data_IF_084215628187
#
_entry.id   IF_084215628187
#
_cell.length_a   1.000
_cell.length_b   1.000
_cell.length_c   1.000
_cell.angle_alpha   90.00
_cell.angle_beta   90.00
_cell.angle_gamma   90.00
#
_symmetry.space_group_name_H-M   'P 1'
#
loop_
_entity.id
_entity.type
_entity.pdbx_description
1 polymer ?
#
# COMPACT_ATOMS: atom_id res chain seq x y z
N UNK A 1 16.13 48.92 56.88
CA UNK A 1 15.24 49.57 56.09
C UNK A 1 15.50 49.78 54.52
N UNK A 2 15.43 48.54 53.81
CA UNK A 2 15.75 48.86 52.08
C UNK A 2 14.78 47.38 51.68
N UNK A 3 13.50 47.13 51.01
CA UNK A 3 12.67 47.05 50.40
C UNK A 3 12.66 46.30 49.44
N UNK A 4 13.12 45.30 48.77
CA UNK A 4 13.17 44.99 47.07
C UNK A 4 12.26 44.24 46.59
N UNK A 5 11.38 44.99 45.91
CA UNK A 5 9.91 44.31 45.18
C UNK A 5 10.84 43.45 44.26
N UNK A 6 9.96 42.01 44.26
CA UNK A 6 10.38 40.93 43.07
C UNK A 6 9.09 41.11 42.82
N UNK A 7 8.73 41.97 41.44
CA UNK A 7 7.47 41.67 40.65
C UNK A 7 7.72 40.14 39.82
N UNK A 8 6.56 39.40 40.02
CA UNK A 8 6.61 38.22 39.05
C UNK A 8 5.46 38.94 38.17
N UNK A 9 6.29 38.55 36.21
CA UNK A 9 5.32 38.52 35.33
C UNK A 9 5.30 37.56 34.62
N UNK A 10 4.66 36.33 35.29
CA UNK A 10 4.15 35.55 34.75
C UNK A 10 3.74 35.47 33.11
N UNK A 11 4.58 34.94 32.11
CA UNK A 11 4.71 35.30 30.60
C UNK A 11 3.83 33.86 30.24
N UNK A 12 2.36 33.58 29.93
CA UNK A 12 1.71 32.43 29.41
C UNK A 12 2.62 32.42 28.25
N UNK A 13 3.43 31.47 27.71
CA UNK A 13 4.18 31.30 26.78
C UNK A 13 2.87 30.28 26.04
N UNK A 14 1.56 30.32 25.09
CA UNK A 14 0.82 29.95 23.91
C UNK A 14 1.79 28.79 22.72
N UNK A 15 1.80 27.99 23.01
CA UNK A 15 2.56 26.72 22.00
C UNK A 15 1.81 26.94 21.01
N UNK A 16 1.90 27.54 20.25
CA UNK A 16 1.28 27.56 18.39
C UNK A 16 1.89 26.50 17.72
N UNK A 17 1.28 25.45 18.03
CA UNK A 17 1.42 24.14 17.13
C UNK A 17 0.89 24.51 15.72
N UNK A 18 1.87 25.40 14.71
CA UNK A 18 1.48 24.73 13.39
C UNK A 18 1.24 23.38 12.85
N UNK A 19 0.57 22.90 12.68
CA UNK A 19 0.25 21.50 11.77
C UNK A 19 0.47 22.45 10.57
N UNK A 20 1.75 21.80 10.28
CA UNK A 20 2.12 22.32 9.06
C UNK A 20 1.61 20.89 7.73
N UNK A 21 0.72 20.41 8.06
CA UNK A 21 -0.21 19.41 7.17
C UNK A 21 -0.70 19.93 6.19
N UNK A 22 -1.49 21.01 6.55
CA UNK A 22 -2.13 22.22 5.49
C UNK A 22 -2.07 23.56 6.21
N UNK A 23 -1.04 24.52 5.90
CA UNK A 23 -1.24 25.89 6.06
C UNK A 23 -2.21 25.99 5.01
N UNK A 24 -3.07 27.41 5.91
CA UNK A 24 -4.84 27.78 4.63
C UNK A 24 -3.97 28.93 3.22
N UNK A 25 -4.30 28.56 2.45
CA UNK A 25 -3.84 29.72 1.07
C UNK A 25 -4.25 31.18 1.88
N UNK A 26 -3.17 32.15 1.60
CA UNK A 26 -3.81 33.72 1.93
C UNK A 26 -4.82 34.14 0.97
N UNK A 27 -5.36 35.23 1.68
CA UNK A 27 -6.32 35.85 1.38
C UNK A 27 -6.63 35.91 -0.32
N UNK A 28 -7.80 35.77 -0.55
CA UNK A 28 -8.05 35.53 -2.24
C UNK A 28 -9.39 36.13 -1.96
N UNK A 29 -9.42 37.12 -3.20
CA UNK A 29 -10.96 37.77 -3.66
C UNK A 29 -12.12 37.01 -3.79
N UNK A 30 -13.28 37.22 -3.30
CA UNK A 30 -14.65 36.93 -3.44
C UNK A 30 -15.06 36.08 -4.96
N UNK A 31 -14.34 36.00 -6.21
CA UNK A 31 -14.53 35.55 -7.56
C UNK A 31 -14.04 33.74 -7.49
N UNK A 32 -12.88 33.52 -6.49
CA UNK A 32 -12.52 32.32 -6.37
C UNK A 32 -13.66 31.39 -6.02
N UNK A 33 -14.52 31.39 -4.99
CA UNK A 33 -15.26 30.67 -4.33
C UNK A 33 -16.61 30.02 -5.63
N UNK A 34 -16.55 30.88 -6.75
CA UNK A 34 -17.67 30.62 -7.44
C UNK A 34 -17.06 29.45 -8.77
N UNK A 35 -15.36 29.27 -8.92
CA UNK A 35 -14.51 28.35 -9.46
C UNK A 35 -14.51 26.86 -8.67
N UNK A 36 -14.98 26.98 -7.69
CA UNK A 36 -15.20 25.43 -7.08
C UNK A 36 -16.47 24.72 -7.29
N UNK A 37 -17.56 25.79 -7.74
CA UNK A 37 -18.61 25.18 -8.01
C UNK A 37 -18.70 24.28 -9.57
N UNK A 38 -17.71 24.55 -10.21
CA UNK A 38 -17.30 24.00 -11.93
C UNK A 38 -17.54 22.99 -12.31
N UNK A 39 -16.57 22.00 -11.03
CA UNK A 39 -15.82 20.81 -11.48
C UNK A 39 -16.14 19.55 -10.21
N UNK A 40 -17.21 19.44 -10.13
CA UNK A 40 -17.17 18.27 -9.65
C UNK A 40 -17.47 17.27 -11.04
N UNK A 41 -17.00 16.17 -11.02
CA UNK A 41 -17.84 15.11 -11.84
C UNK A 41 -18.79 14.73 -12.16
N UNK A 42 -20.11 14.85 -12.70
CA UNK A 42 -21.08 14.50 -12.45
C UNK A 42 -20.79 13.15 -12.97
N UNK A 43 -20.88 12.38 -11.59
CA UNK A 43 -20.93 11.06 -11.26
C UNK A 43 -22.43 10.43 -11.09
N UNK A 44 -22.79 9.95 -12.17
CA UNK A 44 -24.51 9.09 -11.66
C UNK A 44 -25.12 9.11 -10.31
N UNK A 45 -25.97 10.36 -10.51
CA UNK A 45 -27.12 10.28 -9.50
C UNK A 45 -28.02 8.81 -9.12
N UNK A 46 -27.58 7.96 -8.66
CA UNK A 46 -29.09 7.30 -7.77
C UNK A 46 -29.54 7.77 -6.80
N UNK A 47 -30.71 7.86 -7.12
CA UNK A 47 -31.40 9.02 -5.95
C UNK A 47 -30.67 8.10 -4.25
N UNK A 48 -30.22 8.56 -3.29
CA UNK A 48 -29.33 7.82 -2.27
C UNK A 48 -30.90 7.66 -1.24
N UNK A 49 -30.67 6.57 -0.78
CA UNK A 49 -31.13 6.39 0.64
C UNK A 49 -30.85 6.81 1.51
N UNK A 50 -31.68 6.82 3.13
CA UNK A 50 -31.41 7.18 3.85
C UNK A 50 -30.02 6.90 4.59
N UNK A 51 -29.70 5.34 4.06
CA UNK A 51 -28.56 4.93 5.28
C UNK A 51 -26.88 5.28 4.61
N UNK A 52 -26.92 6.19 3.95
CA UNK A 52 -25.70 7.19 3.10
C UNK A 52 -25.81 7.96 3.81
N UNK A 53 -26.84 9.03 4.38
CA UNK A 53 -27.25 10.11 5.10
C UNK A 53 -27.04 9.56 6.69
N UNK A 54 -27.00 8.93 7.43
CA UNK A 54 -26.54 8.44 8.98
C UNK A 54 -25.26 8.05 8.66
N UNK A 55 -24.74 7.63 7.47
CA UNK A 55 -23.18 8.07 7.91
C UNK A 55 -22.26 9.18 7.75
N UNK A 56 -23.13 10.10 7.58
CA UNK A 56 -22.67 11.40 7.65
C UNK A 56 -22.74 12.15 9.49
N UNK A 57 -23.24 11.27 10.28
CA UNK A 57 -22.97 11.33 11.71
C UNK A 57 -22.26 10.49 12.39
N UNK A 58 -20.99 9.90 11.56
CA UNK A 58 -20.26 9.00 12.21
C UNK A 58 -19.57 9.37 13.50
N UNK A 59 -18.88 10.56 13.61
CA UNK A 59 -18.40 10.93 14.48
C UNK A 59 -18.33 12.67 15.61
N UNK A 60 -18.23 12.42 16.58
CA UNK A 60 -18.94 13.62 17.13
C UNK A 60 -18.12 15.29 17.37
N UNK A 61 -16.57 14.65 16.70
CA UNK A 61 -15.63 15.44 16.70
C UNK A 61 -14.45 15.50 15.13
N UNK A 62 -15.24 14.97 13.93
CA UNK A 62 -15.00 15.54 12.92
C UNK A 62 -16.61 16.17 12.11
N UNK A 63 -15.98 16.99 11.97
CA UNK A 63 -16.91 17.89 11.32
C UNK A 63 -16.99 17.92 9.40
N UNK A 64 -17.91 18.05 8.98
CA UNK A 64 -18.11 17.53 7.49
C UNK A 64 -17.19 18.35 6.94
N UNK A 65 -16.85 19.58 6.89
CA UNK A 65 -15.89 20.39 6.48
C UNK A 65 -14.03 19.78 7.29
N UNK A 66 -14.04 19.42 7.89
CA UNK A 66 -12.63 19.03 8.13
C UNK A 66 -12.03 17.94 6.76
N UNK A 67 -10.74 18.88 6.37
CA UNK A 67 -10.38 18.23 5.61
C UNK A 67 -9.77 17.10 5.26
N UNK A 68 -10.05 15.83 6.64
CA UNK A 68 -9.46 14.23 6.49
C UNK A 68 -11.14 13.80 6.49
N UNK A 69 -12.59 14.41 6.38
CA UNK A 69 -13.59 14.22 7.04
C UNK A 69 -13.66 12.70 5.72
N UNK A 70 -13.61 13.12 4.40
CA UNK A 70 -14.25 12.17 3.69
C UNK A 70 -13.04 11.19 3.51
N UNK A 71 -11.57 11.04 3.59
CA UNK A 71 -10.77 9.51 3.89
C UNK A 71 -11.52 8.75 5.25
N UNK A 72 -11.77 9.82 6.46
CA UNK A 72 -12.05 8.92 7.91
C UNK A 72 -12.86 7.99 7.47
N UNK A 73 -14.12 8.84 6.99
CA UNK A 73 -15.65 8.06 6.69
C UNK A 73 -15.38 6.86 5.84
N UNK A 74 -14.63 7.05 4.76
CA UNK A 74 -14.35 6.10 3.94
C UNK A 74 -13.80 4.72 4.59
N UNK A 75 -12.92 4.94 5.17
CA UNK A 75 -11.88 3.60 5.91
C UNK A 75 -12.66 2.78 6.87
N UNK A 76 -13.63 4.32 7.81
CA UNK A 76 -14.71 3.57 8.96
C UNK A 76 -15.66 2.88 7.93
N UNK A 77 -16.07 3.44 6.96
CA UNK A 77 -17.43 2.19 6.60
C UNK A 77 -16.64 0.93 6.13
N UNK A 78 -15.28 1.07 6.05
CA UNK A 78 -14.82 -0.17 5.19
C UNK A 78 -14.19 -0.93 6.42
N UNK A 79 -14.66 -0.88 7.80
CA UNK A 79 -14.02 -1.42 8.85
C UNK A 79 -12.63 -1.33 9.16
N UNK A 80 -11.59 -0.64 8.75
CA UNK A 80 -10.44 -0.43 8.46
C UNK A 80 -10.06 0.20 9.52
N UNK A 81 -10.46 1.22 9.95
CA UNK A 81 -10.35 2.57 11.03
C UNK A 81 -11.62 2.69 11.79
N UNK A 82 -11.68 2.34 13.12
CA UNK A 82 -13.00 2.28 14.12
C UNK A 82 -12.31 3.94 14.84
N UNK A 83 -13.46 4.31 15.14
CA UNK A 83 -13.56 5.52 16.38
C UNK A 83 -13.50 4.63 17.84
N UNK A 84 -14.18 5.37 18.61
CA UNK A 84 -13.80 5.54 20.25
C UNK A 84 -15.41 4.70 20.38
N UNK A 85 -16.32 4.29 21.26
CA UNK A 85 -17.25 4.33 22.05
C UNK A 85 -17.95 5.33 22.27
N UNK A 86 -17.13 6.29 22.90
CA UNK A 86 -17.55 7.86 23.21
C UNK A 86 -18.02 8.56 22.00
N UNK A 87 -18.13 7.97 20.32
CA UNK A 87 -18.92 8.31 19.46
C UNK A 87 -17.80 9.48 18.91
N UNK A 88 -16.66 9.67 19.30
CA UNK A 88 -15.08 10.62 18.78
C UNK A 88 -14.34 9.58 17.86
N UNK A 89 -13.63 9.77 16.80
CA UNK A 89 -12.66 9.53 16.35
C UNK A 89 -11.29 10.19 16.53
N UNK A 90 -10.78 11.13 17.47
CA UNK A 90 -10.08 11.61 17.39
C UNK A 90 -8.56 11.49 16.40
N UNK A 91 -9.28 12.35 15.58
CA UNK A 91 -8.31 12.71 14.47
C UNK A 91 -6.79 13.30 14.78
N UNK A 92 -6.90 13.98 15.45
CA UNK A 92 -5.29 14.62 16.07
C UNK A 92 -4.64 14.18 16.97
N UNK A 93 -4.89 12.83 17.39
CA UNK A 93 -4.19 11.87 18.20
C UNK A 93 -3.19 11.07 17.13
N UNK A 94 -2.34 10.61 18.06
CA UNK A 94 -0.99 9.88 17.47
C UNK A 94 -1.60 8.52 17.64
N UNK A 95 -0.67 8.21 16.27
CA UNK A 95 -0.94 6.87 15.70
C UNK A 95 0.07 5.58 16.17
N UNK A 96 -0.06 4.84 16.75
CA UNK A 96 0.71 3.61 17.63
C UNK A 96 1.43 3.02 16.22
N UNK A 97 2.56 2.12 16.87
CA UNK A 97 3.04 1.44 15.86
C UNK A 97 1.87 0.10 15.82
N UNK A 98 1.82 -0.28 16.80
CA UNK A 98 0.44 -1.38 16.84
C UNK A 98 -0.62 -0.95 15.87
N UNK A 99 -1.00 0.10 16.21
CA UNK A 99 -2.37 0.81 15.70
C UNK A 99 -2.32 1.09 14.27
N UNK A 100 -1.23 1.01 13.83
CA UNK A 100 -0.77 1.11 12.74
C UNK A 100 -0.30 -0.11 11.34
N UNK A 101 -0.05 -1.18 12.01
CA UNK A 101 0.05 -2.55 11.66
C UNK A 101 -0.92 -3.01 11.79
N UNK A 102 -2.21 -3.06 12.60
CA UNK A 102 -3.59 -3.15 12.63
C UNK A 102 -4.35 -2.78 11.38
N UNK A 103 -4.07 -1.29 10.93
CA UNK A 103 -4.36 -1.18 9.78
C UNK A 103 -3.93 -1.13 8.47
N UNK A 104 -2.66 -1.52 8.22
CA UNK A 104 -2.14 -2.09 7.21
C UNK A 104 -2.92 -3.55 6.86
N UNK A 105 -2.45 -4.57 8.20
CA UNK A 105 -3.06 -5.46 7.88
C UNK A 105 -4.66 -5.77 7.96
N UNK A 106 -5.40 -4.93 8.21
CA UNK A 106 -6.69 -4.95 7.43
C UNK A 106 -6.62 -4.55 5.95
N UNK A 107 -5.52 -3.75 5.32
CA UNK A 107 -5.81 -3.32 4.29
C UNK A 107 -5.78 -4.34 3.12
N UNK A 108 -4.59 -4.94 3.54
CA UNK A 108 -3.69 -5.92 2.73
C UNK A 108 -4.12 -7.29 2.90
N UNK A 109 -4.77 -7.52 4.00
CA UNK A 109 -5.03 -9.17 4.57
C UNK A 109 -4.12 -9.89 4.57
N UNK A 110 -2.64 -9.72 5.45
CA UNK A 110 -1.77 -10.43 5.45
C UNK A 110 -1.72 -11.84 6.39
N UNK A 111 -1.87 -12.64 6.21
CA UNK A 111 -2.51 -14.12 6.37
C UNK A 111 -1.16 -14.58 7.33
N UNK A 112 0.44 -14.49 6.68
CA UNK A 112 1.34 -15.23 7.55
C UNK A 112 2.08 -14.47 8.82
N UNK A 113 2.36 -15.46 9.67
CA UNK A 113 2.90 -14.84 11.08
C UNK A 113 4.14 -15.15 11.41
N UNK A 114 4.69 -14.57 11.66
CA UNK A 114 6.40 -14.40 12.26
C UNK A 114 6.40 -15.39 13.63
N UNK A 115 6.90 -16.46 13.52
CA UNK A 115 6.82 -17.39 14.69
C UNK A 115 7.49 -16.63 15.77
N UNK A 116 8.93 -16.12 15.11
CA UNK A 116 9.82 -15.03 16.14
C UNK A 116 9.08 -13.38 16.61
N UNK A 117 8.66 -13.32 17.73
CA UNK A 117 8.21 -12.27 18.40
C UNK A 117 9.35 -11.34 18.92
N UNK A 118 9.08 -10.28 18.85
CA UNK A 118 9.86 -9.07 19.33
C UNK A 118 9.63 -9.27 21.15
N UNK A 119 11.06 -8.74 21.86
CA UNK A 119 10.94 -9.09 23.22
C UNK A 119 9.79 -8.59 23.68
N UNK A 120 9.36 -7.14 23.49
CA UNK A 120 8.27 -6.15 23.90
C UNK A 120 7.05 -6.52 23.62
N UNK A 121 6.66 -8.23 22.90
CA UNK A 121 4.79 -8.17 22.40
C UNK A 121 5.13 -9.49 23.22
N UNK A 122 3.97 -9.41 23.87
CA UNK A 122 3.44 -10.07 24.97
C UNK A 122 2.19 -11.13 24.35
N UNK A 123 2.39 -12.13 24.23
CA UNK A 123 1.12 -13.63 23.89
C UNK A 123 -0.43 -13.33 24.08
N UNK A 124 -0.72 -11.95 25.42
CA UNK A 124 -1.46 -11.79 25.71
C UNK A 124 -2.35 -10.45 24.86
N UNK A 125 -1.19 -9.51 24.44
CA UNK A 125 -1.34 -8.29 23.48
C UNK A 125 -1.90 -8.12 22.17
N UNK A 126 -3.41 -7.46 22.65
CA UNK A 126 -4.28 -7.44 21.34
C UNK A 126 -3.75 -7.18 19.98
N UNK A 127 -2.35 -6.65 19.82
CA UNK A 127 -1.70 -6.64 18.72
C UNK A 127 -0.71 -7.47 18.50
N UNK A 128 -0.99 -8.34 18.93
CA UNK A 128 0.44 -9.52 18.91
C UNK A 128 0.48 -10.35 17.61
N UNK A 129 -0.70 -10.81 17.26
CA UNK A 129 -1.14 -10.95 15.79
C UNK A 129 -0.24 -9.93 14.61
N UNK A 130 -1.00 -8.77 14.84
CA UNK A 130 -0.70 -7.81 13.96
C UNK A 130 0.42 -7.43 13.65
N UNK A 131 1.44 -7.58 14.80
CA UNK A 131 3.38 -7.21 14.72
C UNK A 131 3.98 -8.30 13.96
N UNK A 132 2.94 -9.55 14.19
CA UNK A 132 3.43 -10.84 14.11
C UNK A 132 3.32 -10.89 12.57
N UNK A 133 1.64 -10.55 11.87
CA UNK A 133 2.04 -10.12 10.20
C UNK A 133 3.33 -9.18 9.66
N UNK A 134 3.24 -8.10 10.62
CA UNK A 134 4.14 -6.93 10.04
C UNK A 134 5.52 -7.04 9.78
N UNK A 135 6.19 -8.30 10.42
CA UNK A 135 7.34 -8.67 10.97
C UNK A 135 7.08 -10.03 9.51
N UNK A 136 6.25 -10.40 9.43
CA UNK A 136 6.44 -11.84 8.43
C UNK A 136 6.27 -11.09 6.87
N UNK A 137 5.76 -10.27 6.84
CA UNK A 137 5.69 -9.47 5.52
C UNK A 137 6.71 -8.45 5.28
N UNK A 138 7.23 -8.05 6.27
CA UNK A 138 8.75 -7.39 6.32
C UNK A 138 8.17 -6.31 6.24
N UNK A 139 7.24 -5.27 6.34
CA UNK A 139 7.25 -4.17 6.19
C UNK A 139 7.35 -3.63 8.27
N UNK A 140 7.64 -4.21 8.89
CA UNK A 140 7.78 -4.25 10.52
C UNK A 140 9.15 -4.96 10.76
N UNK A 141 10.00 -3.94 11.48
CA UNK A 141 11.27 -4.47 11.99
C UNK A 141 11.70 -4.42 13.59
N UNK A 142 12.20 -5.15 14.06
CA UNK A 142 12.81 -5.13 15.76
C UNK A 142 14.36 -4.47 15.65
N UNK A 143 14.05 -3.59 16.40
CA UNK A 143 15.39 -3.08 16.75
C UNK A 143 16.71 -3.89 17.31
N UNK A 144 18.16 -3.29 17.25
CA UNK A 144 19.19 -4.68 17.85
C UNK A 144 18.54 -5.30 18.64
N UNK A 145 18.08 -4.60 20.14
CA UNK A 145 18.09 -5.18 20.91
C UNK A 145 16.02 -6.42 21.13
N UNK A 146 15.65 -6.82 19.96
CA UNK A 146 14.69 -7.52 19.24
C UNK A 146 13.13 -6.31 20.15
N UNK A 147 13.60 -5.06 20.29
CA UNK A 147 12.15 -4.41 20.32
C UNK A 147 11.77 -3.67 19.29
N UNK A 148 10.14 -3.52 19.16
CA UNK A 148 9.29 -3.35 18.16
C UNK A 148 8.64 -1.58 19.03
N UNK A 149 8.77 -1.70 20.42
CA UNK A 149 8.12 -0.38 20.84
C UNK A 149 6.13 -0.65 20.07
N UNK A 150 5.77 -0.90 20.22
CA UNK A 150 4.72 -1.33 19.83
C UNK A 150 3.08 0.15 20.35
N UNK A 151 3.16 0.51 21.70
CA UNK A 151 2.79 1.54 22.04
C UNK A 151 3.13 2.79 21.84
N UNK A 152 4.32 3.19 21.33
CA UNK A 152 4.71 4.34 20.87
C UNK A 152 3.91 5.01 19.73
N UNK A 153 4.21 5.86 19.87
CA UNK A 153 3.85 6.57 18.53
C UNK A 153 4.93 6.31 17.48
N UNK A 154 4.03 6.28 16.06
CA UNK A 154 4.51 6.36 14.85
C UNK A 154 5.46 7.29 14.58
N UNK A 155 6.78 7.21 13.78
CA UNK A 155 7.49 8.36 13.64
C UNK A 155 7.14 8.83 12.63
N UNK A 156 7.36 9.44 11.70
CA UNK A 156 7.08 9.79 9.81
C UNK A 156 7.79 8.83 9.33
N UNK A 157 9.33 8.82 10.00
CA UNK A 157 10.26 7.98 9.09
C UNK A 157 9.54 6.69 9.22
N UNK A 158 9.53 5.93 10.42
CA UNK A 158 9.06 4.38 10.77
C UNK A 158 7.89 4.62 9.69
N UNK A 159 7.01 5.41 9.88
CA UNK A 159 5.43 5.40 8.64
C UNK A 159 6.09 5.28 7.33
N UNK A 160 6.90 5.88 6.77
CA UNK A 160 7.97 5.99 5.36
C UNK A 160 8.20 4.67 5.18
N UNK A 161 9.44 4.29 5.59
CA UNK A 161 9.98 3.13 5.75
C UNK A 161 8.49 1.78 5.74
N UNK A 162 8.20 2.10 6.51
CA UNK A 162 6.84 0.90 6.06
C UNK A 162 6.31 0.80 5.31
N UNK A 163 5.70 2.03 4.67
CA UNK A 163 4.37 2.42 3.82
C UNK A 163 5.56 2.19 2.43
N UNK A 164 6.69 2.43 2.15
CA UNK A 164 7.65 1.84 1.05
C UNK A 164 7.63 0.58 0.80
N UNK A 165 7.97 -0.53 1.81
CA UNK A 165 7.73 -1.86 2.41
C UNK A 165 6.65 -2.29 1.55
N UNK A 166 5.05 -2.22 2.32
CA UNK A 166 4.13 -2.45 1.95
C UNK A 166 4.08 -2.36 0.94
N UNK A 167 4.03 -1.08 0.02
CA UNK A 167 3.20 -0.63 -1.34
C UNK A 167 4.38 -1.08 -2.35
N UNK A 168 5.92 -1.62 -1.78
CA UNK A 168 6.71 -2.19 -2.90
C UNK A 168 7.63 -1.25 -3.72
N UNK A 169 7.52 0.19 -3.45
CA UNK A 169 8.09 1.05 -4.03
C UNK A 169 9.46 0.78 -4.68
N UNK A 170 9.85 1.19 -6.18
CA UNK A 170 11.23 1.26 -6.43
C UNK A 170 12.07 2.09 -6.18
N UNK A 171 12.80 1.82 -5.07
CA UNK A 171 13.90 3.28 -4.41
C UNK A 171 15.03 2.97 -5.15
N UNK A 172 15.57 2.44 -6.37
CA UNK A 172 16.39 2.73 -7.08
C UNK A 172 17.29 3.69 -7.65
N UNK A 173 15.85 4.65 -8.07
CA UNK A 173 16.44 5.87 -8.51
C UNK A 173 15.90 7.32 -7.76
N UNK A 174 15.53 7.03 -6.32
CA UNK A 174 15.34 8.00 -5.84
C UNK A 174 16.19 8.80 -5.09
N UNK A 175 16.24 10.18 -5.57
CA UNK A 175 16.95 11.06 -4.76
C UNK A 175 16.78 11.49 -3.80
N UNK A 176 17.57 11.52 -2.35
CA UNK A 176 16.97 12.27 -1.20
C UNK A 176 17.64 13.59 -0.66
N UNK A 177 17.96 14.10 -2.07
CA UNK A 177 18.57 15.62 -2.21
C UNK A 177 17.00 16.72 -1.44
N UNK A 178 16.17 16.25 -1.55
CA UNK A 178 14.72 16.35 -1.03
C UNK A 178 14.87 17.34 0.37
N UNK A 179 15.36 16.74 1.18
CA UNK A 179 14.83 17.01 2.91
C UNK A 179 16.76 17.13 3.17
N UNK A 180 16.84 18.46 4.42
CA UNK A 180 17.43 18.91 4.60
C UNK A 180 17.95 18.35 6.47
N UNK A 181 16.57 17.69 6.76
CA UNK A 181 16.56 17.03 8.20
C UNK A 181 16.61 15.84 8.59
N UNK A 182 17.60 14.82 7.20
CA UNK A 182 17.52 13.49 7.33
C UNK A 182 18.90 12.89 7.76
N UNK A 183 19.53 13.93 8.48
CA UNK A 183 20.83 13.37 9.38
C UNK A 183 20.26 12.87 10.24
N UNK A 184 20.69 11.33 10.29
CA UNK A 184 20.77 10.27 11.50
C UNK A 184 19.61 9.27 11.37
N UNK A 185 18.85 9.62 10.20
CA UNK A 185 17.99 8.27 9.20
C UNK A 185 19.05 7.62 8.29
N UNK A 186 18.92 5.82 8.65
CA UNK A 186 19.06 5.12 7.96
C UNK A 186 19.07 5.60 6.48
N UNK A 187 19.87 4.89 5.74
CA UNK A 187 20.08 5.13 3.84
C UNK A 187 18.50 4.51 3.50
N UNK A 188 18.04 3.48 3.69
CA UNK A 188 17.10 2.68 3.35
C UNK A 188 15.92 3.54 3.73
N UNK A 189 15.90 4.36 5.22
CA UNK A 189 14.59 4.94 5.35
C UNK A 189 14.73 6.61 4.62
N UNK A 190 16.15 7.06 4.36
CA UNK A 190 16.30 8.08 3.54
C UNK A 190 15.73 8.12 1.74
N UNK A 191 15.90 6.64 1.41
CA UNK A 191 15.38 6.41 0.29
C UNK A 191 13.77 6.11 -0.02
N UNK A 192 13.20 5.29 0.96
CA UNK A 192 11.51 5.20 1.20
C UNK A 192 10.95 6.50 1.43
N UNK A 193 11.72 7.38 2.38
CA UNK A 193 10.94 8.72 2.29
C UNK A 193 11.13 9.68 0.74
N UNK A 194 12.51 9.32 -0.06
CA UNK A 194 12.56 9.97 -1.48
C UNK A 194 11.62 9.70 -2.29
N UNK A 195 10.97 8.15 -2.32
CA UNK A 195 10.59 7.62 -3.33
C UNK A 195 9.14 7.76 -2.92
N UNK A 196 8.61 8.01 -1.54
CA UNK A 196 7.46 8.51 -1.14
C UNK A 196 6.61 9.93 -1.74
N UNK A 197 8.26 10.75 -1.46
CA UNK A 197 7.96 11.86 -1.51
C UNK A 197 7.53 12.29 -3.22
N UNK A 198 8.51 11.95 -4.12
CA UNK A 198 9.07 11.91 -5.56
C UNK A 198 7.38 11.39 -6.50
N UNK A 199 6.47 10.59 -5.73
CA UNK A 199 5.42 9.52 -6.24
C UNK A 199 4.42 10.74 -5.40
N UNK A 200 4.90 11.83 -4.72
CA UNK A 200 3.06 12.91 -4.04
C UNK A 200 3.01 12.41 -2.88
N UNK A 201 2.83 10.51 -2.68
CA UNK A 201 2.05 10.57 -1.37
C UNK A 201 2.44 11.21 -0.35
N UNK A 202 3.69 11.28 0.16
CA UNK A 202 4.02 12.13 1.57
C UNK A 202 4.32 13.63 0.74
N UNK A 203 4.77 14.69 1.94
CA UNK A 203 5.08 16.23 1.29
C UNK A 203 5.76 16.39 2.93
N UNK A 204 7.11 17.52 3.14
CA UNK A 204 7.72 18.08 3.50
C UNK A 204 6.83 18.93 4.32
N UNK A 205 7.91 19.96 4.83
CA UNK A 205 7.24 21.11 5.36
C UNK A 205 8.26 22.36 4.31
N UNK A 206 7.68 23.38 5.01
CA UNK A 206 8.29 24.54 4.69
C UNK A 206 9.87 24.58 4.66
N UNK A 207 10.71 25.21 4.20
CA UNK A 207 12.33 24.91 4.83
C UNK A 207 12.85 23.99 4.21
N UNK A 208 12.15 23.08 3.10
CA UNK A 208 13.15 21.48 2.82
C UNK A 208 13.28 20.58 4.11
N UNK A 209 12.10 20.88 5.07
CA UNK A 209 11.90 19.52 6.22
C UNK A 209 11.28 18.72 5.94
N UNK A 210 11.34 17.75 6.69
CA UNK A 210 10.67 15.98 6.61
C UNK A 210 10.02 15.85 7.71
N UNK A 211 10.89 16.08 9.19
CA UNK A 211 10.81 15.84 10.57
C UNK A 211 10.18 14.71 10.72
N UNK A 212 11.33 13.76 10.49
CA UNK A 212 11.60 12.57 10.92
C UNK A 212 10.60 11.78 11.81
N UNK A 213 11.16 12.36 13.06
CA UNK A 213 10.64 11.99 14.45
C UNK A 213 9.16 12.52 14.82
N UNK A 214 8.79 14.03 14.07
CA UNK A 214 7.23 13.54 14.41
C UNK A 214 6.08 12.36 14.07
N UNK A 215 5.46 12.55 15.10
CA UNK A 215 4.22 11.58 15.01
C UNK A 215 3.64 11.68 13.69
N UNK A 216 2.64 10.79 13.47
CA UNK A 216 1.57 11.05 12.52
C UNK A 216 -0.08 10.53 13.17
N UNK A 217 -0.73 11.91 12.71
CA UNK A 217 -2.01 11.55 13.15
C UNK A 217 -2.91 10.97 12.28
N UNK A 218 -4.06 10.12 13.37
CA UNK A 218 -4.87 9.52 12.45
C UNK A 218 -5.40 9.96 11.37
N UNK A 219 -5.85 11.66 11.38
CA UNK A 219 -6.12 12.02 10.24
C UNK A 219 -4.91 12.03 9.13
N UNK A 220 -3.85 12.10 9.36
CA UNK A 220 -3.08 12.10 8.83
C UNK A 220 -2.71 10.48 8.10
N UNK A 221 -3.09 9.69 8.66
CA UNK A 221 -2.65 8.31 8.26
C UNK A 221 -3.62 7.98 7.03
N UNK A 222 -4.68 8.61 7.88
CA UNK A 222 -6.23 8.08 7.13
C UNK A 222 -5.98 8.59 5.58
N UNK A 223 -5.78 10.06 5.69
CA UNK A 223 -5.28 10.67 4.24
C UNK A 223 -4.37 10.10 3.35
N UNK A 224 -3.05 9.74 4.13
CA UNK A 224 -2.27 8.88 3.28
C UNK A 224 -2.78 7.61 2.78
N UNK A 225 -3.23 6.78 3.48
CA UNK A 225 -4.36 5.64 2.91
C UNK A 225 -5.02 6.07 1.43
N UNK A 226 -6.10 6.70 2.05
CA UNK A 226 -6.54 7.33 0.57
C UNK A 226 -6.24 7.55 -0.02
N UNK A 227 -4.42 8.00 -0.38
CA UNK A 227 -4.17 8.17 -1.30
C UNK A 227 -3.29 7.40 -2.02
N UNK A 228 -3.21 6.49 -0.86
CA UNK A 228 -2.10 5.50 -1.77
C UNK A 228 -3.38 4.18 -2.42
N UNK A 229 -4.34 4.23 -1.62
CA UNK A 229 -5.21 3.10 -2.29
C UNK A 229 -6.63 3.94 -2.59
N UNK A 230 -6.89 3.82 -3.99
CA UNK A 230 -7.76 4.39 -4.41
C UNK A 230 -9.33 3.37 -4.61
N UNK A 231 -8.96 2.43 -5.17
CA UNK A 231 -10.04 1.44 -4.87
C UNK A 231 -9.34 0.15 -3.89
N UNK A 232 -10.30 -0.14 -3.06
CA UNK A 232 -10.38 -1.53 -1.96
C UNK A 232 -11.40 -2.16 -2.58
N UNK A 233 -11.40 -3.75 -3.03
CA UNK A 233 -11.65 -4.99 -2.97
C UNK A 233 -12.41 -5.96 -1.79
N UNK A 234 -13.08 -5.96 -0.88
CA UNK A 234 -12.89 -6.46 0.59
C UNK A 234 -13.50 -7.70 0.65
N UNK A 235 -14.85 -7.84 -0.85
CA UNK A 235 -15.63 -8.89 -0.63
C UNK A 235 -15.49 -9.09 -1.94
N UNK A 236 -16.32 -10.63 -2.18
CA UNK A 236 -16.26 -11.67 -3.20
C UNK A 236 -17.13 -11.20 -3.89
N UNK A 237 -17.62 -10.86 -5.26
CA UNK A 237 -18.43 -10.25 -6.59
C UNK A 237 -17.94 -9.55 -7.55
N UNK A 238 -18.13 -9.80 -9.01
CA UNK A 238 -18.15 -8.72 -10.20
C UNK A 238 -18.39 -7.31 -9.70
N UNK A 239 -17.21 -6.86 -9.96
CA UNK A 239 -17.81 -4.89 -10.16
C UNK A 239 -16.57 -4.53 -10.95
N UNK A 240 -17.09 -3.36 -11.51
CA UNK A 240 -15.99 -2.07 -12.18
C UNK A 240 -15.89 -0.96 -11.73
N UNK A 241 -14.68 -0.31 -11.89
CA UNK A 241 -14.28 1.22 -11.24
C UNK A 241 -14.09 1.87 -12.33
N UNK A 242 -14.18 1.70 -13.58
CA UNK A 242 -14.14 2.67 -14.44
C UNK A 242 -12.87 2.91 -14.47
N UNK A 243 -12.09 4.47 -14.78
CA UNK A 243 -10.33 5.04 -14.18
C UNK A 243 -10.64 5.02 -13.09
N UNK A 244 -9.25 4.77 -12.58
CA UNK A 244 -9.41 4.68 -11.24
C UNK A 244 -7.41 5.38 -10.94
N UNK A 245 -7.14 6.56 -10.52
CA UNK A 245 -6.04 7.51 -10.60
C UNK A 245 -5.38 6.92 -9.12
N UNK A 246 -4.60 6.23 -9.14
CA UNK A 246 -3.99 5.69 -8.15
C UNK A 246 -3.76 3.63 -8.13
N UNK A 247 -3.93 3.44 -6.73
CA UNK A 247 -3.50 2.02 -6.91
C UNK A 247 -5.11 1.20 -6.45
N UNK A 248 -4.82 0.10 -7.19
CA UNK A 248 -6.24 -0.74 -6.44
C UNK A 248 -5.77 -2.13 -5.54
N UNK A 249 -6.45 -2.41 -4.44
CA UNK A 249 -6.25 -3.45 -3.68
C UNK A 249 -7.21 -4.58 -3.34
N UNK A 250 -6.90 -5.84 -3.96
CA UNK A 250 -8.21 -6.79 -3.93
C UNK A 250 -7.48 -7.82 -2.68
N UNK A 251 -8.05 -7.93 -1.91
CA UNK A 251 -7.45 -8.17 -0.79
C UNK A 251 -8.50 -9.49 0.00
N UNK A 252 -9.85 -10.11 -1.05
CA UNK A 252 -10.59 -11.22 -0.65
C UNK A 252 -11.15 -11.74 -2.00
N UNK A 253 -11.29 -13.07 -1.71
CA UNK A 253 -11.37 -14.18 -2.59
C UNK A 253 -12.51 -14.13 -3.68
N UNK A 254 -12.66 -14.70 -4.84
CA UNK A 254 -13.82 -14.81 -5.71
C UNK A 254 -14.17 -13.36 -6.27
N UNK A 255 -13.20 -12.34 -6.10
CA UNK A 255 -13.35 -10.59 -7.00
C UNK A 255 -13.07 -10.72 -8.47
N UNK A 256 -13.99 -10.58 -9.09
CA UNK A 256 -14.36 -10.27 -10.59
C UNK A 256 -14.17 -8.95 -10.72
N UNK A 257 -12.90 -8.52 -11.21
CA UNK A 257 -12.71 -7.01 -11.56
C UNK A 257 -13.13 -6.72 -13.45
N UNK A 258 -13.86 -5.99 -13.72
CA UNK A 258 -14.33 -6.07 -14.97
C UNK A 258 -13.88 -4.55 -15.03
N UNK A 259 -13.58 -4.42 -16.79
CA UNK A 259 -13.52 -3.38 -17.77
C UNK A 259 -13.12 -1.38 -16.70
N UNK A 260 -11.85 -1.94 -16.18
CA UNK A 260 -11.43 -1.25 -15.21
C UNK A 260 -9.86 -0.52 -15.97
N UNK A 261 -9.52 0.79 -15.61
CA UNK A 261 -8.33 1.24 -16.01
C UNK A 261 -7.93 2.20 -14.81
N UNK A 262 -6.83 1.03 -14.08
CA UNK A 262 -5.93 1.23 -13.19
C UNK A 262 -4.38 2.27 -13.44
N UNK A 263 -4.98 3.55 -13.31
CA UNK A 263 -3.76 4.37 -13.63
C UNK A 263 -2.47 4.50 -12.54
N UNK A 264 -1.68 3.12 -11.95
CA UNK A 264 -1.21 2.91 -10.87
C UNK A 264 -0.80 1.40 -10.61
N UNK A 265 -1.07 0.84 -9.63
CA UNK A 265 -0.48 -0.71 -9.21
C UNK A 265 -1.66 -1.06 -8.85
N UNK A 266 -2.06 -2.19 -9.15
CA UNK A 266 -2.62 -3.43 -8.66
C UNK A 266 -1.87 -4.38 -7.76
N UNK A 267 -2.28 -4.97 -6.44
CA UNK A 267 -2.25 -5.41 -5.34
C UNK A 267 -3.43 -6.46 -5.00
N UNK A 268 -2.99 -7.97 -5.64
CA UNK A 268 -3.67 -9.05 -5.29
C UNK A 268 -3.28 -10.33 -4.04
N UNK A 269 -3.67 -9.28 -3.06
CA UNK A 269 -2.99 -9.74 -1.56
C UNK A 269 -2.94 -10.99 -0.91
N UNK A 270 -2.24 -11.37 -0.12
CA UNK A 270 -2.34 -12.45 0.83
C UNK A 270 -4.19 -12.77 1.38
N UNK A 271 -4.84 -11.92 1.35
CA UNK A 271 -6.38 -12.02 1.47
C UNK A 271 -6.91 -12.76 0.80
N UNK A 272 -6.72 -13.07 -0.50
CA UNK A 272 -7.54 -14.10 -1.45
C UNK A 272 -7.13 -15.43 -1.25
N UNK A 273 -6.08 -15.87 -0.03
CA UNK A 273 -5.56 -16.95 -0.06
C UNK A 273 -5.39 -17.62 -0.95
N UNK A 274 -6.07 -19.32 -0.84
CA UNK A 274 -6.20 -20.00 -1.67
C UNK A 274 -6.88 -20.15 -3.01
N UNK A 275 -8.21 -18.84 -2.48
CA UNK A 275 -9.02 -18.75 -3.30
C UNK A 275 -8.89 -17.51 -4.89
N UNK A 276 -9.50 -17.51 -5.38
CA UNK A 276 -9.66 -17.11 -7.24
C UNK A 276 -9.52 -15.29 -7.23
N UNK A 277 -8.63 -14.57 -8.21
CA UNK A 277 -9.40 -13.63 -8.69
C UNK A 277 -9.37 -13.48 -10.20
N UNK A 278 -10.03 -12.98 -11.04
CA UNK A 278 -10.65 -12.64 -11.79
C UNK A 278 -10.30 -11.04 -12.60
N UNK A 279 -9.36 -11.26 -13.76
CA UNK A 279 -8.79 -9.76 -14.48
C UNK A 279 -9.98 -9.73 -15.65
N UNK A 280 -11.08 -9.34 -16.04
CA UNK A 280 -12.01 -9.28 -17.45
C UNK A 280 -12.13 -7.82 -18.21
N UNK A 281 -11.00 -7.53 -18.84
CA UNK A 281 -11.33 -6.54 -19.36
C UNK A 281 -10.24 -5.35 -18.98
N UNK A 282 -9.54 -5.76 -17.80
CA UNK A 282 -8.73 -4.97 -17.25
C UNK A 282 -7.62 -4.26 -17.89
N UNK A 283 -6.85 -2.86 -17.62
CA UNK A 283 -5.83 -2.31 -18.05
C UNK A 283 -5.02 -2.01 -16.97
N UNK A 284 -4.08 -1.79 -16.74
CA UNK A 284 -2.78 -1.99 -15.55
C UNK A 284 -1.73 -0.73 -16.26
N UNK A 285 -1.93 0.25 -15.77
CA UNK A 285 -0.50 0.75 -16.24
C UNK A 285 0.92 0.85 -15.39
N UNK A 286 0.60 0.73 -14.22
CA UNK A 286 1.70 0.51 -12.78
C UNK A 286 2.24 -1.01 -12.96
N UNK A 287 2.05 -1.41 -11.91
CA UNK A 287 3.06 -2.82 -11.39
C UNK A 287 1.88 -3.72 -10.97
N UNK A 288 1.55 -5.32 -11.50
CA UNK A 288 0.60 -5.51 -10.50
C UNK A 288 1.32 -6.70 -9.73
N UNK A 289 0.89 -6.88 -8.17
CA UNK A 289 1.37 -7.43 -7.57
C UNK A 289 0.62 -8.80 -7.37
N UNK A 290 1.21 -9.59 -6.93
CA UNK A 290 1.00 -11.06 -6.93
C UNK A 290 0.80 -11.69 -5.66
N UNK A 291 0.04 -11.99 -4.32
CA UNK A 291 0.81 -12.55 -2.98
C UNK A 291 -0.05 -13.40 -2.68
N UNK A 292 -1.72 -13.21 -3.01
CA UNK A 292 -2.47 -14.31 -3.19
C UNK A 292 -2.68 -15.14 -4.18
N UNK A 293 -3.58 -16.28 -3.93
CA UNK A 293 -4.35 -17.45 -5.13
C UNK A 293 -3.58 -18.41 -4.99
N UNK A 294 -4.37 -19.47 -5.04
CA UNK A 294 -3.91 -21.14 -5.11
C UNK A 294 -3.42 -21.54 -7.20
N UNK A 295 -3.71 -23.04 -7.02
CA UNK A 295 -2.65 -23.32 -8.14
C UNK A 295 -3.90 -23.17 -9.09
N UNK A 296 -5.27 -22.94 -8.96
CA UNK A 296 -6.45 -22.10 -9.81
C UNK A 296 -6.82 -20.89 -10.24
N UNK A 297 -5.98 -19.94 -9.30
CA UNK A 297 -6.88 -18.79 -8.93
C UNK A 297 -6.61 -17.59 -9.82
N UNK A 298 -5.00 -17.27 -10.39
CA UNK A 298 -5.77 -15.62 -10.90
C UNK A 298 -5.99 -15.36 -12.38
N UNK A 299 -6.74 -15.18 -13.16
CA UNK A 299 -7.30 -14.89 -14.33
C UNK A 299 -7.68 -13.72 -14.81
N UNK A 300 -6.82 -14.22 -16.12
CA UNK A 300 -6.24 -12.78 -16.96
C UNK A 300 -7.05 -13.01 -18.17
N UNK A 301 -8.51 -12.49 -19.14
CA UNK A 301 -8.81 -12.18 -19.85
C UNK A 301 -9.01 -11.54 -20.47
N UNK A 302 -8.63 -10.93 -21.66
CA UNK A 302 -8.29 -9.47 -22.27
C UNK A 302 -8.33 -8.44 -21.77
N UNK A 303 -6.95 -8.81 -21.08
CA UNK A 303 -6.43 -7.97 -20.09
C UNK A 303 -4.94 -7.51 -20.44
N UNK A 304 -4.73 -6.30 -19.92
CA UNK A 304 -3.52 -5.48 -20.10
C UNK A 304 -2.81 -4.79 -19.20
N UNK A 305 -1.27 -5.86 -18.74
CA UNK A 305 -1.08 -5.51 -17.26
C UNK A 305 0.18 -4.41 -17.95
N UNK A 306 1.06 -3.81 -16.94
CA UNK A 306 2.39 -3.47 -17.07
C UNK A 306 3.41 -4.36 -16.84
N UNK A 307 4.20 -3.96 -15.42
CA UNK A 307 5.18 -5.47 -15.25
C UNK A 307 4.44 -6.16 -14.19
N UNK A 308 5.05 -7.49 -13.95
CA UNK A 308 4.18 -8.12 -12.97
C UNK A 308 5.59 -8.53 -12.15
N UNK A 309 4.50 -9.03 -10.57
CA UNK A 309 5.81 -9.55 -9.91
C UNK A 309 5.24 -10.46 -8.90
N UNK A 310 5.47 -11.70 -8.70
CA UNK A 310 4.68 -12.63 -8.36
C UNK A 310 5.68 -12.75 -6.95
N UNK A 311 5.27 -12.88 -6.05
CA UNK A 311 5.78 -13.22 -4.73
C UNK A 311 5.03 -13.70 -3.35
N UNK A 312 4.30 -14.86 -3.73
CA UNK A 312 3.30 -15.66 -2.98
C UNK A 312 3.69 -16.17 -1.68
N UNK A 313 4.14 -16.20 -0.42
CA UNK A 313 4.36 -16.74 0.62
C UNK A 313 4.71 -18.30 0.53
N UNK A 314 3.76 -19.14 -0.09
CA UNK A 314 4.16 -20.21 -0.18
C UNK A 314 4.74 -20.88 -1.32
N UNK A 315 4.80 -19.46 -2.17
CA UNK A 315 5.04 -20.34 -3.99
C UNK A 315 4.01 -20.89 -4.75
N UNK A 316 2.95 -21.16 -3.98
CA UNK A 316 1.91 -21.72 -4.81
C UNK A 316 0.63 -21.11 -5.65
N UNK A 317 0.81 -20.33 -6.57
CA UNK A 317 -0.42 -19.88 -7.32
C UNK A 317 0.17 -20.25 -8.73
N UNK A 318 -1.41 -20.10 -9.30
CA UNK A 318 -1.32 -20.26 -10.99
C UNK A 318 -2.07 -18.87 -11.61
N UNK A 319 -1.38 -17.90 -12.53
CA UNK A 319 -1.31 -17.07 -13.07
C UNK A 319 -2.25 -17.68 -14.77
N UNK A 320 -3.36 -17.50 -15.18
CA UNK A 320 -3.64 -18.07 -16.70
C UNK A 320 -3.90 -16.99 -17.34
N UNK A 321 -3.52 -16.73 -18.77
CA UNK A 321 -3.57 -15.86 -19.28
C UNK A 321 -4.71 -16.36 -20.49
N UNK A 322 -5.78 -15.28 -21.31
CA UNK A 322 -6.66 -15.99 -22.17
C UNK A 322 -7.34 -14.63 -22.90
N UNK A 323 -7.16 -14.84 -24.11
CA UNK A 323 -8.18 -13.87 -25.21
C UNK A 323 -7.06 -13.06 -25.53
N UNK A 324 -7.36 -11.79 -25.63
CA UNK A 324 -6.37 -10.51 -25.76
C UNK A 324 -5.42 -9.96 -24.92
N UNK A 325 -5.04 -10.79 -23.74
CA UNK A 325 -4.33 -10.79 -22.91
C UNK A 325 -2.53 -10.26 -23.21
N UNK A 326 -2.64 -9.28 -22.65
CA UNK A 326 -0.60 -9.01 -22.94
C UNK A 326 -0.05 -8.16 -21.35
N UNK A 327 1.03 -9.38 -20.87
CA UNK A 327 1.62 -9.07 -19.56
C UNK A 327 3.07 -8.45 -19.69
N UNK A 328 3.08 -7.44 -19.17
CA UNK A 328 4.69 -6.38 -19.66
C UNK A 328 5.84 -8.04 -18.72
N UNK A 329 6.75 -7.66 -18.90
CA UNK A 329 8.03 -8.00 -17.72
C UNK A 329 7.32 -8.42 -16.74
N UNK A 330 7.59 -9.92 -16.12
CA UNK A 330 7.51 -10.74 -15.20
C UNK A 330 8.43 -11.15 -14.23
N UNK A 331 8.56 -10.80 -12.98
CA UNK A 331 9.65 -11.13 -12.24
C UNK A 331 8.82 -12.32 -11.24
N UNK A 332 9.44 -13.14 -11.42
CA UNK A 332 9.15 -14.30 -10.29
C UNK A 332 9.70 -13.93 -8.88
N UNK A 333 9.61 -13.94 -8.05
CA UNK A 333 10.01 -14.24 -6.88
C UNK A 333 9.82 -15.14 -6.09
N UNK A 334 8.70 -16.07 -6.08
CA UNK A 334 8.54 -17.08 -5.63
C UNK A 334 7.65 -17.98 -6.77
N UNK A 335 7.50 -19.38 -5.89
CA UNK A 335 6.89 -20.29 -6.73
C UNK A 335 5.67 -19.95 -7.75
N UNK A 336 4.97 -20.21 -9.50
CA UNK A 336 4.53 -19.89 -9.85
C UNK A 336 3.83 -20.84 -10.97
N UNK A 337 3.15 -21.11 -11.30
CA UNK A 337 2.53 -21.58 -12.57
C UNK A 337 2.06 -20.14 -13.61
N UNK A 338 2.61 -20.13 -14.44
CA UNK A 338 2.05 -19.17 -15.90
C UNK A 338 1.67 -20.31 -16.61
N UNK A 339 0.46 -19.90 -17.16
CA UNK A 339 0.01 -20.59 -18.29
C UNK A 339 -1.34 -19.32 -19.15
N UNK A 340 -0.55 -20.04 -20.27
CA UNK A 340 -1.50 -19.13 -21.65
C UNK A 340 -2.39 -20.18 -22.33
N UNK A 341 -3.34 -19.67 -22.39
CA UNK A 341 -4.75 -20.96 -22.61
C UNK A 341 -4.29 -20.70 -24.44
N UNK A 342 -5.37 -21.77 -25.00
CA UNK A 342 -4.79 -22.35 -26.24
C UNK A 342 -5.72 -20.95 -26.85
N UNK A 343 -6.64 -20.58 -26.17
CA UNK A 343 -7.64 -19.41 -26.89
C UNK A 343 -6.92 -18.11 -26.86
N UNK A 344 -5.57 -17.91 -26.51
CA UNK A 344 -4.54 -16.69 -26.57
C UNK A 344 -4.62 -16.23 -27.78
N UNK A 345 -5.34 -14.77 -28.21
CA UNK A 345 -4.49 -14.07 -28.92
C UNK A 345 -3.76 -12.54 -28.84
N UNK A 346 -3.70 -12.22 -27.84
CA UNK A 346 -2.77 -11.52 -26.86
C UNK A 346 -1.24 -11.88 -27.18
N UNK A 347 -0.69 -10.91 -27.10
CA UNK A 347 0.89 -11.56 -26.84
C UNK A 347 1.12 -12.36 -25.10
N UNK A 348 0.49 -12.87 -24.59
CA UNK A 348 0.54 -13.36 -23.31
C UNK A 348 1.48 -13.11 -22.11
N UNK A 349 2.67 -13.62 -21.86
CA UNK A 349 3.50 -12.65 -20.67
C UNK A 349 4.67 -12.39 -21.50
N UNK A 350 4.74 -11.25 -20.77
CA UNK A 350 6.20 -10.75 -21.47
C UNK A 350 7.63 -11.27 -21.02
N UNK A 351 8.83 -10.91 -21.04
CA UNK A 351 9.83 -11.52 -20.76
C UNK A 351 9.76 -12.09 -19.14
N UNK A 352 10.10 -12.97 -18.71
CA UNK A 352 10.39 -13.94 -17.44
C UNK A 352 11.33 -13.50 -16.84
N UNK A 353 11.92 -12.95 -16.00
CA UNK A 353 12.58 -12.76 -14.71
C UNK A 353 12.28 -13.76 -13.72
N UNK A 354 13.04 -14.42 -13.32
CA UNK A 354 13.63 -15.56 -12.15
C UNK A 354 14.51 -14.74 -11.60
N UNK A 355 13.65 -14.09 -9.86
CA UNK A 355 14.41 -13.62 -8.97
C UNK A 355 14.62 -14.21 -7.55
N UNK A 356 15.53 -14.72 -7.51
CA UNK A 356 15.87 -15.70 -5.99
C UNK A 356 15.05 -16.55 -5.18
N UNK A 357 15.69 -17.73 -4.58
CA UNK A 357 15.24 -18.52 -3.30
C UNK A 357 14.79 -20.09 -4.48
N UNK A 358 15.21 -21.32 -4.19
CA UNK A 358 14.48 -22.48 -4.41
C UNK A 358 13.02 -22.46 -4.75
N UNK A 359 12.52 -22.69 -5.95
CA UNK A 359 11.06 -22.51 -6.52
C UNK A 359 10.65 -23.51 -7.52
N UNK A 360 9.23 -24.38 -7.47
CA UNK A 360 8.95 -24.80 -8.80
C UNK A 360 8.06 -23.61 -8.88
N UNK A 361 8.74 -23.50 -10.75
CA UNK A 361 8.18 -22.84 -11.88
C UNK A 361 7.45 -23.70 -12.62
N UNK A 362 6.57 -23.27 -13.18
CA UNK A 362 6.31 -24.02 -14.36
C UNK A 362 5.56 -23.02 -15.39
N UNK A 363 5.72 -23.19 -16.41
CA UNK A 363 5.58 -22.54 -17.75
C UNK A 363 4.85 -23.81 -18.40
N UNK A 364 3.49 -23.04 -18.94
CA UNK A 364 2.57 -23.73 -19.89
C UNK A 364 2.48 -22.82 -20.88
N UNK A 365 2.52 -22.82 -22.40
CA UNK A 365 2.48 -21.46 -23.35
C UNK A 365 4.03 -21.52 -24.04
N UNK A 366 4.24 -20.47 -24.92
CA UNK A 366 5.01 -20.16 -25.83
C UNK A 366 5.00 -18.51 -24.63
N UNK A 367 6.62 -18.87 -24.62
CA UNK A 367 7.45 -17.94 -24.03
C UNK A 367 8.31 -17.24 -24.91
N UNK A 368 9.07 -15.95 -25.05
CA UNK A 368 9.99 -15.32 -25.94
C UNK A 368 11.19 -15.69 -24.79
N UNK A 369 11.26 -14.91 -23.46
CA UNK A 369 12.83 -15.08 -22.95
C UNK A 369 12.04 -15.64 -21.13
N UNK A 370 13.04 -16.59 -21.25
CA UNK A 370 13.16 -16.92 -19.52
C UNK A 370 14.80 -16.28 -19.22
N UNK A 371 14.92 -15.55 -18.08
CA UNK A 371 16.43 -15.67 -17.53
C UNK A 371 16.09 -15.54 -15.97
N UNK A 372 17.29 -15.87 -15.41
CA UNK A 372 17.63 -16.14 -13.83
C UNK A 372 18.36 -14.75 -13.87
N UNK A 373 17.99 -13.83 -12.79
CA UNK A 373 18.51 -13.25 -12.12
C UNK A 373 20.07 -13.15 -11.56
N UNK A 374 20.58 -12.18 -11.35
CA UNK A 374 22.33 -12.03 -10.89
C UNK A 374 22.68 -13.27 -9.73
N UNK A 375 21.53 -13.56 -8.94
CA UNK A 375 21.53 -14.37 -7.99
C UNK A 375 21.69 -16.16 -8.24
N UNK A 376 22.48 -17.22 -8.30
CA UNK A 376 22.65 -18.01 -8.31
C UNK A 376 20.95 -18.91 -8.01
N UNK A 377 20.54 -19.56 -9.26
CA UNK A 377 18.84 -20.55 -8.30
C UNK A 377 19.42 -21.38 -8.26
N UNK A 378 19.83 -21.36 -7.00
CA UNK A 378 20.22 -23.83 -6.79
C UNK A 378 18.94 -23.88 -6.16
N UNK A 379 18.44 -25.18 -6.40
CA UNK A 379 17.52 -26.04 -6.10
C UNK A 379 15.99 -25.46 -6.62
N UNK A 380 16.19 -24.67 -7.42
CA UNK A 380 14.63 -24.65 -8.41
C UNK A 380 14.45 -25.15 -9.09
N UNK A 381 13.18 -25.98 -9.73
CA UNK A 381 12.58 -26.81 -10.48
C UNK A 381 12.17 -25.86 -11.78
N UNK A 382 12.20 -26.05 -12.57
CA UNK A 382 12.10 -25.05 -14.03
C UNK A 382 11.15 -25.89 -14.82
N UNK A 383 9.56 -26.36 -14.68
CA UNK A 383 9.06 -27.22 -15.78
C UNK A 383 8.63 -26.66 -16.43
N UNK A 384 8.43 -26.66 -18.08
CA UNK A 384 7.88 -26.08 -19.11
C UNK A 384 6.95 -27.43 -19.71
N UNK A 385 6.03 -26.39 -20.44
CA UNK A 385 5.14 -27.71 -21.14
C UNK A 385 4.75 -26.57 -22.13
N UNK A 386 5.51 -26.31 -23.14
CA UNK A 386 5.50 -26.31 -25.07
C UNK A 386 6.93 -25.19 -25.08
N UNK A 387 6.97 -23.60 -25.51
CA UNK A 387 7.88 -23.23 -25.86
C UNK A 387 8.61 -21.99 -25.23
N UNK A 388 9.94 -22.17 -25.00
CA UNK A 388 10.55 -20.97 -24.99
C UNK A 388 11.54 -20.65 -25.76
N UNK A 389 11.88 -19.44 -26.46
CA UNK A 389 12.37 -19.42 -27.56
C UNK A 389 14.00 -18.72 -27.05
N UNK A 390 14.13 -18.08 -25.64
CA UNK A 390 15.35 -18.19 -25.08
C UNK A 390 15.53 -18.46 -23.70
N UNK A 391 16.19 -18.99 -23.21
CA UNK A 391 16.01 -19.48 -21.52
C UNK A 391 17.75 -19.34 -21.52
N UNK A 392 17.98 -18.07 -20.55
CA UNK A 392 19.62 -17.96 -19.51
C UNK A 392 19.24 -18.07 -18.41
N UNK A 393 20.25 -19.09 -17.80
CA UNK A 393 20.40 -19.81 -16.23
C UNK A 393 21.95 -19.13 -16.08
N UNK A 394 22.08 -18.23 -15.20
CA UNK A 394 22.98 -17.70 -14.48
C UNK A 394 24.07 -16.88 -15.27
N UNK A 395 25.20 -16.43 -14.96
CA UNK A 395 26.41 -16.02 -15.31
C UNK A 395 27.26 -16.64 -14.97
N UNK A 396 27.95 -16.81 -15.34
CA UNK A 396 29.34 -17.61 -14.82
C UNK A 396 30.27 -16.37 -14.02
N UNK A 397 29.34 -15.71 -12.55
CA UNK A 397 30.58 -14.78 -12.09
C UNK A 397 31.92 -15.41 -11.96
N UNK A 398 32.85 -14.69 -12.53
CA UNK A 398 34.18 -15.04 -12.93
C UNK A 398 34.61 -14.61 -11.81
#
# INVERSE_FOLDING_TARGET
>A
MFRMKRNFTAAVAAMLLVTGLLSPVGSMNASAAEALKANSPDSAVTKVGSAAIDLLKAFTDVSSSHWAAGPLQRWSANGIISGYDDGSFRPGKEVTKAEFAAIMNRIFNYQEQSDKLPADVLATDWYKSDIAKGIAAGYLSSDKNNNIYPSHALSRAEAALSLEKVFRFNTGKSSTAAFTDLNGVSDETAKAIAALSGAGFIKGYPGGLFKPEGGITRAELAQLADRMVSGLLLKSGETSLGTVKGNVVINHADVVLKDTVIQGNLYLTEGIAEGNAKLEGVKVTGTTFVRGGGEQSIGLHNTSLGPLQVAKPNGKVRIYASGSTAVGTVQLQSGAILEESSDLTGAGFGDIVMNAVPHNIALRGVFATVSSGDSAVSGSLLRISGTVASLTVGSPTR
#
